data_IF_437036645401
#
_entry.id   IF_437036645401
#
_cell.length_a   1.000
_cell.length_b   1.000
_cell.length_c   1.000
_cell.angle_alpha   90.00
_cell.angle_beta   90.00
_cell.angle_gamma   90.00
#
_symmetry.space_group_name_H-M   'P 1'
#
loop_
_entity.id
_entity.type
_entity.pdbx_description
1 polymer ?
#
# COMPACT_ATOMS: atom_id res chain seq x y z
N UNK A 1 -21.73 -24.27 -8.09
CA UNK A 1 -19.87 -24.62 -7.50
C UNK A 1 -19.58 -23.78 -6.67
N UNK A 2 -20.06 -24.11 -5.25
CA UNK A 2 -19.74 -23.72 -4.11
C UNK A 2 -18.24 -23.45 -4.22
N UNK A 3 -17.98 -22.29 -3.77
CA UNK A 3 -16.82 -21.68 -3.82
C UNK A 3 -16.42 -20.63 -2.53
N UNK A 4 -15.60 -21.55 -1.05
CA UNK A 4 -15.36 -20.57 -0.25
C UNK A 4 -14.85 -19.48 -0.25
N UNK A 5 -15.60 -18.38 -0.59
CA UNK A 5 -14.89 -17.11 -0.88
C UNK A 5 -14.21 -16.81 1.00
N UNK A 6 -14.96 -16.86 1.75
CA UNK A 6 -13.96 -17.07 3.23
C UNK A 6 -13.08 -17.33 2.96
N UNK A 7 -12.18 -18.31 2.43
CA UNK A 7 -11.01 -19.12 2.09
C UNK A 7 -10.32 -18.01 1.50
N UNK A 8 -10.39 -17.77 0.43
CA UNK A 8 -9.93 -16.29 -0.17
C UNK A 8 -9.26 -14.99 0.52
N UNK A 9 -10.32 -14.45 1.10
CA UNK A 9 -10.46 -13.79 1.78
C UNK A 9 -9.42 -13.70 2.98
N UNK A 10 -9.26 -14.99 3.70
CA UNK A 10 -8.40 -15.60 4.42
C UNK A 10 -7.00 -15.78 4.13
N UNK A 11 -6.70 -16.25 3.06
CA UNK A 11 -5.51 -16.14 2.69
C UNK A 11 -4.49 -15.03 2.20
N UNK A 12 -5.49 -14.09 1.85
CA UNK A 12 -5.13 -12.54 1.25
C UNK A 12 -4.78 -11.80 2.55
N UNK A 13 -6.35 -11.91 3.52
CA UNK A 13 -5.39 -11.64 4.98
C UNK A 13 -3.87 -11.72 5.13
N UNK A 14 -3.83 -13.17 5.26
CA UNK A 14 -2.44 -14.02 5.88
C UNK A 14 -1.37 -13.18 5.15
N UNK A 15 -1.46 -13.37 3.51
CA UNK A 15 -0.54 -12.52 2.68
C UNK A 15 -0.20 -11.28 2.97
N UNK A 16 -1.53 -10.45 3.73
CA UNK A 16 -0.74 -9.08 3.73
C UNK A 16 -0.22 -8.78 5.00
N UNK A 17 -0.67 -9.87 6.03
CA UNK A 17 -0.06 -10.11 7.04
C UNK A 17 1.55 -10.50 6.79
N UNK A 18 1.96 -11.07 6.29
CA UNK A 18 3.21 -11.76 6.18
C UNK A 18 3.95 -10.55 5.67
N UNK A 19 3.46 -9.70 3.97
CA UNK A 19 4.02 -8.88 3.40
C UNK A 19 4.51 -7.42 4.65
N UNK A 20 3.27 -7.70 5.25
CA UNK A 20 3.50 -6.34 6.64
C UNK A 20 4.67 -6.62 7.74
N UNK A 21 5.08 -8.24 7.80
CA UNK A 21 6.02 -8.25 8.50
C UNK A 21 7.61 -8.41 8.39
N UNK A 22 7.47 -8.71 6.55
CA UNK A 22 8.82 -8.48 5.81
C UNK A 22 8.99 -6.58 5.45
N UNK A 23 8.07 -6.09 5.43
CA UNK A 23 8.39 -4.40 5.42
C UNK A 23 8.81 -4.42 6.70
N UNK A 24 8.67 -4.62 8.02
CA UNK A 24 9.39 -4.28 9.23
C UNK A 24 10.61 -4.56 9.41
N UNK A 25 10.82 -6.07 8.57
CA UNK A 25 12.02 -6.90 8.34
C UNK A 25 13.08 -5.72 7.54
N UNK A 26 12.91 -5.74 6.27
CA UNK A 26 13.56 -4.57 5.72
C UNK A 26 13.79 -3.22 6.19
N UNK A 27 12.97 -2.73 7.50
CA UNK A 27 12.98 -1.53 7.70
C UNK A 27 14.68 -1.27 8.60
N UNK A 28 14.50 -3.01 9.35
CA UNK A 28 15.25 -3.04 10.34
C UNK A 28 17.32 -3.48 10.13
N UNK A 29 17.28 -4.16 8.24
CA UNK A 29 18.37 -3.97 7.59
C UNK A 29 18.81 -2.75 7.51
N UNK A 30 20.30 -3.00 7.47
CA UNK A 30 21.40 -2.04 7.00
C UNK A 30 21.68 -1.77 6.13
N UNK A 31 20.91 -1.49 4.95
CA UNK A 31 20.87 -1.71 3.21
C UNK A 31 21.10 0.03 3.23
N UNK A 32 21.35 0.47 2.02
CA UNK A 32 21.51 1.72 1.36
C UNK A 32 20.22 2.51 1.41
N UNK A 33 19.67 3.26 2.19
CA UNK A 33 18.60 4.32 1.88
C UNK A 33 17.67 3.96 0.65
N UNK A 34 18.22 4.48 -0.56
CA UNK A 34 17.89 4.25 -1.76
C UNK A 34 17.21 2.94 -2.37
N UNK A 35 17.49 1.74 -1.81
CA UNK A 35 17.39 0.03 -2.01
C UNK A 35 16.63 0.16 -0.92
N UNK A 36 16.28 0.92 0.31
CA UNK A 36 15.21 0.63 1.32
C UNK A 36 13.96 1.12 0.59
N UNK A 37 13.85 2.38 0.17
CA UNK A 37 12.96 2.93 -0.16
C UNK A 37 11.92 2.16 -1.13
N UNK A 38 13.21 1.83 -2.35
CA UNK A 38 12.74 1.25 -3.69
C UNK A 38 12.05 -0.55 -3.29
N UNK A 39 12.02 -0.49 -1.83
CA UNK A 39 11.45 -2.33 -1.88
C UNK A 39 10.46 -2.08 -1.07
N UNK A 40 10.64 -0.93 -0.15
CA UNK A 40 9.62 -0.80 0.51
C UNK A 40 8.04 -0.43 -0.39
N UNK A 41 8.37 0.60 -1.16
CA UNK A 41 7.68 1.10 -2.31
C UNK A 41 6.85 -0.26 -3.13
N UNK A 42 7.80 -0.95 -3.38
CA UNK A 42 7.26 -2.19 -4.40
C UNK A 42 6.37 -2.96 -3.35
N UNK A 43 6.64 -3.48 -2.44
CA UNK A 43 5.84 -3.73 -1.06
C UNK A 43 4.43 -3.60 -0.92
N UNK A 44 4.61 -2.10 -0.86
CA UNK A 44 3.23 -0.91 -0.54
C UNK A 44 2.79 -1.01 -2.19
N UNK A 45 3.13 -1.28 -3.23
CA UNK A 45 2.12 -1.77 -4.27
C UNK A 45 1.99 -2.88 -4.56
N UNK A 46 2.19 -3.89 -4.25
CA UNK A 46 2.07 -5.06 -4.09
C UNK A 46 0.56 -5.46 -3.21
N UNK A 47 0.60 -4.20 -2.22
CA UNK A 47 -0.61 -4.46 -0.93
C UNK A 47 -1.72 -3.58 -1.71
N UNK A 48 -1.30 -2.69 -2.21
CA UNK A 48 -2.63 -2.17 -2.64
C UNK A 48 -3.29 -2.64 -3.98
N UNK A 49 -2.81 -3.77 -4.72
CA UNK A 49 -2.80 -4.87 -5.67
C UNK A 49 -3.63 -5.89 -5.17
N UNK A 50 -3.84 -6.64 -4.19
CA UNK A 50 -4.10 -7.55 -3.65
C UNK A 50 -5.31 -6.94 -3.04
N UNK A 51 -5.00 -5.73 -2.38
CA UNK A 51 -6.56 -5.30 -1.62
C UNK A 51 -7.34 -4.60 -2.84
N UNK A 52 -7.03 -4.34 -3.78
CA UNK A 52 -7.74 -3.88 -4.89
C UNK A 52 -8.39 -5.76 -5.70
N UNK A 53 -7.96 -6.37 -5.63
CA UNK A 53 -7.87 -7.38 -6.66
C UNK A 53 -9.04 -8.21 -5.66
N UNK A 54 -9.01 -8.62 -4.55
CA UNK A 54 -10.03 -9.76 -3.45
C UNK A 54 -11.07 -8.61 -2.87
N UNK A 55 -10.48 -7.32 -2.19
CA UNK A 55 -11.07 -7.25 -1.22
C UNK A 55 -12.38 -6.07 -2.08
N UNK A 56 -11.68 -5.36 -2.79
CA UNK A 56 -12.54 -4.23 -3.43
C UNK A 56 -13.42 -4.78 -5.10
N UNK A 57 -13.07 -5.95 -5.18
CA UNK A 57 -13.83 -6.77 -6.22
C UNK A 57 -13.78 -5.95 -7.77
N UNK A 58 -12.74 -5.36 -7.48
CA UNK A 58 -12.10 -4.08 -8.89
C UNK A 58 -12.57 -4.79 -10.24
N UNK A 59 -12.42 -6.18 -10.46
CA UNK A 59 -11.98 -7.01 -11.51
C UNK A 59 -13.87 -7.19 -11.95
N UNK A 60 -14.99 -7.02 -11.09
CA UNK A 60 -16.21 -7.71 -11.87
C UNK A 60 -16.87 -5.95 -11.67
N UNK A 61 -16.41 -4.60 -11.29
CA UNK A 61 -17.18 -3.56 -11.03
C UNK A 61 -17.24 -2.61 -12.75
N UNK A 62 -17.63 -1.85 -12.18
CA UNK A 62 -17.67 -1.18 -13.68
C UNK A 62 -16.61 0.50 -13.58
N UNK A 63 -16.45 0.56 -14.51
CA UNK A 63 -15.33 1.57 -15.08
C UNK A 63 -14.92 2.70 -14.56
N UNK A 64 -16.49 3.03 -13.50
CA UNK A 64 -16.52 4.13 -12.61
C UNK A 64 -16.06 4.16 -11.97
N UNK A 65 -16.27 2.88 -10.43
CA UNK A 65 -15.51 2.45 -9.40
C UNK A 65 -13.98 2.32 -9.41
N UNK A 66 -13.37 1.79 -10.43
CA UNK A 66 -12.20 1.83 -10.94
C UNK A 66 -11.41 3.58 -11.18
N UNK A 67 -12.74 4.13 -11.67
CA UNK A 67 -11.53 5.52 -11.46
C UNK A 67 -11.87 5.91 -9.84
N UNK A 68 -12.64 6.05 -9.25
CA UNK A 68 -12.76 6.46 -7.77
C UNK A 68 -11.06 5.89 -6.70
N UNK A 69 -10.78 4.55 -7.33
CA UNK A 69 -9.49 4.18 -6.44
C UNK A 69 -8.61 5.02 -6.64
N UNK A 70 -8.48 5.84 -7.75
CA UNK A 70 -7.08 6.90 -8.23
C UNK A 70 -7.18 7.73 -7.08
N UNK A 71 -8.78 8.96 -6.94
CA UNK A 71 -8.67 9.68 -5.96
C UNK A 71 -7.64 10.06 -5.11
N UNK A 72 -7.37 8.91 -4.13
CA UNK A 72 -6.65 9.32 -2.97
C UNK A 72 -5.07 9.36 -3.28
N UNK A 73 -4.57 8.79 -4.78
CA UNK A 73 -3.61 8.89 -4.91
C UNK A 73 -2.84 10.62 -5.35
N UNK A 74 -3.42 11.59 -5.91
CA UNK A 74 -3.04 13.38 -5.74
C UNK A 74 -2.92 13.38 -4.34
N UNK A 75 -4.10 13.29 -3.68
CA UNK A 75 -3.96 13.19 -2.09
C UNK A 75 -2.98 13.01 -1.61
N UNK A 76 -2.45 11.66 -1.30
CA UNK A 76 -1.25 11.34 -1.15
C UNK A 76 -0.14 12.15 -1.68
N UNK A 77 0.00 12.00 -2.89
CA UNK A 77 1.03 13.33 -3.50
C UNK A 77 1.30 14.50 -2.91
N UNK A 78 -0.22 15.11 -2.87
CA UNK A 78 -0.48 16.56 -2.13
C UNK A 78 0.26 16.54 -0.31
N UNK A 79 -0.07 15.40 0.07
CA UNK A 79 0.33 15.28 1.50
C UNK A 79 1.83 15.16 1.55
N UNK A 80 2.19 14.39 0.74
CA UNK A 80 4.09 14.07 0.95
C UNK A 80 4.36 15.24 0.43
N UNK A 81 4.32 16.13 -0.42
CA UNK A 81 4.53 17.46 -0.58
C UNK A 81 4.62 18.48 0.63
N UNK A 82 3.25 18.63 1.24
CA UNK A 82 2.67 19.72 2.58
C UNK A 82 4.08 18.69 3.55
N UNK A 83 3.94 17.47 3.59
CA UNK A 83 5.22 17.29 4.61
C UNK A 83 6.66 17.43 4.18
N UNK A 84 7.22 17.66 3.03
CA UNK A 84 8.46 18.51 2.99
C UNK A 84 8.51 19.53 3.14
N UNK A 85 7.27 20.28 2.78
CA UNK A 85 7.58 21.82 3.12
C UNK A 85 7.37 21.99 4.73
N UNK A 86 7.12 21.47 5.60
CA UNK A 86 6.63 21.10 7.32
C UNK A 86 8.25 20.45 7.69
N UNK A 87 8.74 19.44 6.93
CA UNK A 87 10.15 19.24 6.96
C UNK A 87 11.48 20.16 7.48
N UNK A 88 11.33 21.45 6.82
CA UNK A 88 12.14 22.52 7.32
C UNK A 88 11.71 23.34 8.48
N UNK A 89 10.38 23.38 8.55
CA UNK A 89 10.04 24.15 9.80
C UNK A 89 10.55 23.11 10.99
N UNK A 90 11.21 23.07 11.32
CA UNK A 90 11.85 22.66 12.89
C UNK A 90 11.83 23.81 13.69
N UNK A 91 10.34 23.84 14.30
CA UNK A 91 10.19 24.21 15.83
C UNK A 91 11.51 24.96 16.09
N UNK A 92 11.95 26.17 16.05
CA UNK A 92 12.90 26.80 16.81
C UNK A 92 12.67 26.50 18.22
N UNK A 93 12.78 25.66 19.12
CA UNK A 93 13.07 25.86 20.37
C UNK A 93 14.10 24.87 20.58
#
# INVERSE_FOLDING_TARGET
MDKDHKKTYFYNAVALTVLTVLELGVYQMPIAKMSQIVLLFAFAITKMMLVAMIYMHLRYETKVLRRILFIPIPAAILFAWALMYDLPFRWAI
#
